data_IF_694638551381
#
_entry.id   IF_694638551381
#
_cell.length_a   1.000
_cell.length_b   1.000
_cell.length_c   1.000
_cell.angle_alpha   90.00
_cell.angle_beta   90.00
_cell.angle_gamma   90.00
#
_symmetry.space_group_name_H-M   'P 1'
#
loop_
_entity.id
_entity.type
_entity.pdbx_description
1 polymer ?
#
# COMPACT_ATOMS: atom_id res chain seq x y z
N UNK A 1 54.25 -43.43 -4.99
CA UNK A 1 53.16 -43.72 -5.83
C UNK A 1 52.08 -43.48 -4.94
N UNK A 2 51.25 -42.36 -5.23
CA UNK A 2 51.06 -41.60 -6.67
C UNK A 2 49.89 -40.49 -6.32
N UNK A 3 49.80 -39.67 -6.00
CA UNK A 3 49.45 -38.21 -6.91
C UNK A 3 47.90 -38.55 -7.46
N UNK A 4 47.69 -37.14 -7.05
CA UNK A 4 46.68 -36.30 -7.52
C UNK A 4 44.88 -36.32 -7.57
N UNK A 5 44.34 -35.37 -6.91
CA UNK A 5 43.50 -34.76 -6.47
C UNK A 5 42.15 -34.36 -7.09
N UNK A 6 40.99 -34.26 -5.76
CA UNK A 6 39.86 -33.78 -6.11
C UNK A 6 39.81 -32.58 -6.61
N UNK A 7 39.21 -32.28 -7.47
CA UNK A 7 39.05 -31.05 -8.57
C UNK A 7 37.25 -30.32 -8.88
N UNK A 8 36.76 -30.74 -7.38
CA UNK A 8 35.66 -30.10 -7.35
C UNK A 8 36.16 -28.78 -6.43
N UNK A 9 36.48 -28.36 -5.81
CA UNK A 9 36.61 -27.25 -5.14
C UNK A 9 37.36 -25.52 -5.10
N UNK A 10 37.99 -25.98 -6.35
CA UNK A 10 38.34 -24.86 -7.34
C UNK A 10 37.33 -23.88 -8.83
N UNK A 11 36.54 -24.73 -8.87
CA UNK A 11 35.82 -24.25 -9.57
C UNK A 11 34.33 -23.39 -9.04
N UNK A 12 33.97 -23.31 -8.16
CA UNK A 12 33.03 -22.45 -7.45
C UNK A 12 33.79 -20.61 -7.22
N UNK A 13 34.90 -20.55 -7.52
CA UNK A 13 35.53 -19.18 -7.26
C UNK A 13 35.91 -18.46 -8.51
N UNK A 14 35.20 -19.04 -9.84
CA UNK A 14 35.78 -18.53 -11.02
C UNK A 14 34.44 -18.31 -12.21
N UNK A 15 33.40 -17.37 -11.26
CA UNK A 15 32.51 -17.21 -11.51
C UNK A 15 31.65 -15.94 -11.25
N UNK A 16 33.01 -15.01 -11.01
CA UNK A 16 32.93 -13.69 -10.97
C UNK A 16 33.31 -13.24 -12.14
N UNK A 17 32.60 -12.77 -12.75
CA UNK A 17 32.69 -11.57 -14.36
C UNK A 17 32.00 -12.14 -15.11
N UNK A 18 30.57 -11.11 -15.67
CA UNK A 18 30.18 -11.45 -16.70
C UNK A 18 27.97 -11.60 -16.19
N UNK A 19 27.84 -10.75 -14.94
CA UNK A 19 26.83 -10.90 -14.70
C UNK A 19 25.48 -10.02 -15.37
N UNK A 20 24.75 -10.93 -16.30
CA UNK A 20 23.82 -10.17 -17.33
C UNK A 20 22.84 -9.83 -15.95
N UNK A 21 21.75 -8.55 -15.91
CA UNK A 21 21.00 -8.48 -15.10
C UNK A 21 19.93 -9.74 -14.97
N UNK A 22 19.67 -10.45 -16.29
CA UNK A 22 18.08 -11.13 -16.48
C UNK A 22 19.14 -12.46 -15.86
N UNK A 23 20.05 -12.71 -15.99
CA UNK A 23 20.77 -13.93 -15.02
C UNK A 23 20.31 -13.81 -13.41
N UNK A 24 20.65 -12.78 -12.52
CA UNK A 24 20.33 -12.39 -10.94
C UNK A 24 19.25 -12.61 -10.60
N UNK A 25 18.06 -12.09 -12.02
CA UNK A 25 16.69 -12.12 -11.73
C UNK A 25 16.05 -13.68 -11.67
N UNK A 26 16.40 -14.70 -12.44
CA UNK A 26 16.37 -16.07 -12.36
C UNK A 26 16.70 -17.00 -11.64
N UNK A 27 17.90 -16.35 -11.31
CA UNK A 27 18.21 -17.12 -10.20
C UNK A 27 17.55 -16.94 -8.87
N UNK A 28 17.37 -15.51 -8.66
CA UNK A 28 16.42 -15.11 -7.48
C UNK A 28 15.37 -15.88 -7.35
N UNK A 29 14.61 -15.59 -8.46
CA UNK A 29 13.13 -16.40 -8.17
C UNK A 29 13.29 -17.89 -8.26
N UNK A 30 14.34 -18.36 -8.59
CA UNK A 30 14.45 -19.97 -8.67
C UNK A 30 15.31 -20.01 -7.06
N UNK A 31 15.58 -19.40 -6.14
CA UNK A 31 16.35 -19.45 -5.13
C UNK A 31 14.59 -19.37 -4.58
N UNK A 32 13.74 -18.22 -4.73
CA UNK A 32 12.48 -18.04 -3.89
C UNK A 32 11.88 -19.67 -4.45
N UNK A 33 11.46 -19.97 -5.60
CA UNK A 33 10.68 -21.36 -5.96
C UNK A 33 11.46 -22.09 -4.93
N UNK A 34 12.80 -22.78 -4.88
CA UNK A 34 13.04 -23.60 -4.47
C UNK A 34 13.00 -23.84 -2.55
N UNK A 35 12.78 -22.78 -2.15
CA UNK A 35 12.48 -22.33 -0.71
C UNK A 35 11.43 -22.10 -0.23
N UNK A 36 10.55 -21.99 -1.39
CA UNK A 36 9.12 -22.13 -1.11
C UNK A 36 8.31 -23.32 -0.75
N UNK A 37 9.04 -24.14 -1.60
CA UNK A 37 8.70 -25.43 -1.96
C UNK A 37 9.32 -26.49 -0.68
N UNK A 38 10.06 -25.85 0.13
CA UNK A 38 10.45 -26.90 1.20
C UNK A 38 10.06 -26.38 2.54
N UNK A 39 9.20 -24.94 2.38
CA UNK A 39 8.19 -24.83 3.59
C UNK A 39 7.36 -26.34 4.46
N UNK A 40 8.64 -27.30 4.71
CA UNK A 40 7.57 -28.16 5.87
C UNK A 40 7.02 -27.49 7.14
N UNK A 41 6.17 -26.87 7.07
CA UNK A 41 6.07 -26.39 8.36
C UNK A 41 4.61 -26.94 8.73
N UNK A 42 4.95 -27.82 10.22
CA UNK A 42 4.09 -28.70 11.27
C UNK A 42 2.84 -28.15 10.73
N UNK A 43 1.76 -29.30 11.05
CA UNK A 43 0.27 -28.30 11.04
C UNK A 43 -0.61 -27.60 12.38
N UNK A 44 0.41 -28.10 13.69
CA UNK A 44 0.09 -28.02 14.92
C UNK A 44 0.81 -26.91 14.85
N UNK A 45 2.29 -25.60 14.17
CA UNK A 45 2.84 -24.62 14.40
C UNK A 45 2.03 -23.88 13.96
N UNK A 46 1.43 -24.09 12.41
CA UNK A 46 0.66 -23.33 11.49
C UNK A 46 -0.56 -23.40 12.41
N UNK A 47 -1.08 -24.04 13.51
CA UNK A 47 -2.43 -23.85 14.32
C UNK A 47 -2.15 -22.63 15.45
N UNK A 48 -1.52 -22.91 16.12
CA UNK A 48 -0.58 -21.58 17.18
C UNK A 48 -0.16 -20.77 16.60
N UNK A 49 0.43 -20.47 15.33
CA UNK A 49 0.83 -19.28 14.86
C UNK A 49 -0.81 -18.53 14.83
N UNK A 50 -1.63 -19.00 14.11
CA UNK A 50 -3.07 -18.64 13.14
C UNK A 50 -3.59 -17.94 14.69
N UNK A 51 -3.83 -19.36 15.76
CA UNK A 51 -4.41 -18.77 17.19
C UNK A 51 -3.77 -17.68 17.62
N UNK A 52 -2.24 -17.23 17.52
CA UNK A 52 -1.60 -15.75 17.94
C UNK A 52 -1.97 -14.49 17.07
N UNK A 53 -1.99 -14.82 15.73
CA UNK A 53 -2.55 -13.62 14.90
C UNK A 53 -4.51 -13.92 15.27
N UNK A 54 -5.13 -14.58 15.55
CA UNK A 54 -6.74 -14.20 15.37
C UNK A 54 -6.88 -13.73 17.18
N UNK A 55 -6.04 -13.72 17.87
CA UNK A 55 -6.20 -13.19 19.31
C UNK A 55 -5.44 -11.66 19.18
N UNK A 56 -4.43 -11.59 18.33
CA UNK A 56 -4.26 -9.95 18.57
C UNK A 56 -5.36 -9.23 17.73
N UNK A 57 -5.67 -9.78 16.64
CA UNK A 57 -6.61 -9.45 15.99
C UNK A 57 -8.10 -9.00 16.34
N UNK A 58 -8.72 -9.71 17.29
CA UNK A 58 -9.68 -9.26 17.54
C UNK A 58 -10.03 -8.76 19.03
N UNK A 59 -8.65 -7.72 19.39
CA UNK A 59 -9.11 -6.83 20.47
C UNK A 59 -9.72 -5.86 20.14
N UNK A 60 -10.93 -5.24 21.19
CA UNK A 60 -11.63 -4.22 20.99
C UNK A 60 -10.48 -2.31 20.72
N UNK A 61 -9.61 -2.55 21.52
CA UNK A 61 -8.23 -1.16 20.86
C UNK A 61 -8.11 -1.13 19.09
N UNK A 62 -8.73 -2.39 18.65
CA UNK A 62 -8.16 -2.58 17.30
C UNK A 62 -9.49 -1.94 16.37
N UNK A 63 -10.46 -1.62 17.03
CA UNK A 63 -11.92 -1.22 16.76
C UNK A 63 -11.67 0.55 17.16
N UNK A 64 -10.57 0.76 17.78
CA UNK A 64 -10.26 2.21 18.12
C UNK A 64 -9.20 3.05 17.77
N UNK A 65 -8.44 2.33 16.38
CA UNK A 65 -7.49 2.31 15.68
C UNK A 65 -6.35 2.77 17.19
N UNK A 66 -6.31 1.77 18.26
CA UNK A 66 -5.40 2.00 19.40
C UNK A 66 -4.46 1.01 18.61
N UNK A 67 -2.88 1.13 18.93
CA UNK A 67 -1.65 0.44 18.82
C UNK A 67 -0.55 0.59 19.90
N UNK A 68 -0.54 -0.54 20.14
CA UNK A 68 0.46 -0.25 21.68
C UNK A 68 2.04 0.30 21.34
N UNK A 69 2.36 0.38 20.03
CA UNK A 69 4.05 1.52 19.35
C UNK A 69 3.70 2.41 18.06
N UNK A 70 3.07 3.56 18.53
CA UNK A 70 2.62 4.73 17.72
C UNK A 70 4.06 5.16 17.00
N UNK A 71 5.28 4.39 17.36
CA UNK A 71 6.18 4.73 16.37
C UNK A 71 6.41 4.19 14.88
N UNK A 72 6.17 3.38 14.78
CA UNK A 72 6.01 2.32 13.94
C UNK A 72 4.61 2.88 12.86
N UNK A 73 3.98 4.01 13.04
CA UNK A 73 3.24 4.60 11.78
C UNK A 73 4.65 5.61 11.33
N UNK A 74 5.97 6.00 11.58
CA UNK A 74 7.15 6.56 11.01
C UNK A 74 8.04 6.34 10.39
N UNK A 75 7.91 4.25 10.84
CA UNK A 75 9.37 3.89 10.39
C UNK A 75 8.73 2.99 9.06
N UNK A 76 10.38 3.20 8.37
CA UNK A 76 9.78 2.17 6.91
C UNK A 76 10.35 0.35 7.00
N UNK A 77 9.78 -0.29 6.66
CA UNK A 77 10.11 -1.68 7.15
C UNK A 77 11.15 -2.23 5.12
N UNK A 78 12.08 -1.78 5.23
CA UNK A 78 12.77 -1.92 4.09
C UNK A 78 13.48 -3.38 4.25
N UNK A 79 13.92 -3.97 3.36
CA UNK A 79 14.68 -5.18 3.69
C UNK A 79 15.86 -4.76 2.60
N UNK A 80 17.22 -4.21 3.37
CA UNK A 80 18.19 -4.14 2.88
C UNK A 80 19.03 -4.71 2.74
N UNK A 81 19.65 -5.54 1.40
CA UNK A 81 20.25 -6.71 1.23
C UNK A 81 22.05 -6.31 1.87
N UNK A 82 22.65 -5.10 2.28
CA UNK A 82 23.71 -4.79 2.82
C UNK A 82 23.83 -5.27 4.08
N UNK A 83 22.59 -4.65 5.40
CA UNK A 83 22.91 -4.28 6.94
C UNK A 83 21.76 -5.35 7.33
N UNK A 84 22.26 -6.13 8.18
CA UNK A 84 21.62 -6.67 8.94
C UNK A 84 20.83 -5.96 9.78
N UNK A 85 19.10 -6.37 9.87
CA UNK A 85 18.65 -6.36 11.04
C UNK A 85 17.68 -4.97 11.72
N UNK A 86 16.93 -5.16 12.70
CA UNK A 86 15.66 -3.81 13.81
C UNK A 86 15.76 -2.81 12.58
N UNK A 87 13.98 -2.55 13.38
CA UNK A 87 14.28 -1.35 13.03
C UNK A 87 15.31 -0.46 13.78
N UNK A 88 14.69 0.82 12.25
CA UNK A 88 15.87 1.87 11.96
C UNK A 88 17.00 1.58 13.48
N UNK A 89 18.29 1.28 13.25
CA UNK A 89 19.23 1.25 14.48
C UNK A 89 18.80 2.11 15.12
N UNK A 90 19.27 3.45 14.98
CA UNK A 90 18.87 5.01 15.38
C UNK A 90 18.11 5.32 15.51
N UNK A 91 17.07 5.81 16.81
CA UNK A 91 15.98 5.86 17.42
C UNK A 91 15.36 7.45 16.70
N UNK A 92 15.72 7.84 15.57
CA UNK A 92 15.38 8.36 14.61
C UNK A 92 14.66 8.63 13.62
N UNK A 93 14.42 9.22 12.71
CA UNK A 93 13.81 9.74 11.49
C UNK A 93 14.71 8.99 10.04
N UNK A 94 14.28 8.58 9.58
CA UNK A 94 15.25 8.33 7.84
C UNK A 94 14.62 9.21 6.89
N UNK A 95 15.84 9.78 6.77
CA UNK A 95 15.79 10.66 5.25
C UNK A 95 15.37 10.54 4.46
N UNK A 96 16.01 9.32 3.91
CA UNK A 96 15.72 8.18 2.85
C UNK A 96 13.98 8.12 2.55
N UNK A 97 13.51 7.60 3.69
CA UNK A 97 12.15 7.65 4.14
C UNK A 97 11.43 8.57 4.01
N UNK A 98 12.13 9.47 4.33
CA UNK A 98 11.71 11.50 4.33
C UNK A 98 10.83 11.51 3.56
N UNK A 99 12.28 11.42 2.35
CA UNK A 99 12.32 12.18 0.78
C UNK A 99 11.17 11.09 0.35
N UNK A 100 11.01 9.34 0.66
CA UNK A 100 10.01 9.02 -0.60
C UNK A 100 8.43 8.80 -0.36
N UNK A 101 8.36 9.77 1.60
CA UNK A 101 7.34 10.05 1.90
C UNK A 101 6.80 11.21 0.96
N UNK A 102 7.71 12.54 0.77
CA UNK A 102 7.66 13.49 0.06
C UNK A 102 7.26 13.43 -1.29
N UNK A 103 8.31 12.72 -2.01
CA UNK A 103 7.72 12.00 -3.65
C UNK A 103 6.80 11.38 -3.85
N UNK A 104 6.36 10.59 -2.93
CA UNK A 104 4.64 10.39 -3.19
C UNK A 104 3.85 10.81 -2.71
N UNK A 105 3.65 11.81 -1.93
CA UNK A 105 2.42 12.81 -1.56
C UNK A 105 2.56 13.71 -2.66
N UNK A 106 4.09 14.00 -3.52
CA UNK A 106 4.32 15.28 -4.46
C UNK A 106 3.63 14.49 -6.15
N UNK A 107 3.67 13.49 -6.04
CA UNK A 107 3.29 12.50 -6.85
C UNK A 107 1.84 12.61 -7.07
N UNK A 108 1.17 12.11 -5.81
CA UNK A 108 -0.29 11.90 -5.90
C UNK A 108 -0.72 13.09 -5.97
N UNK A 109 -0.38 14.48 -5.22
CA UNK A 109 -0.82 15.97 -5.62
C UNK A 109 -0.69 16.47 -7.04
N UNK A 110 0.69 15.96 -7.75
CA UNK A 110 0.28 16.67 -9.37
C UNK A 110 -0.29 16.20 -10.05
N UNK A 111 -0.91 14.53 -9.98
CA UNK A 111 -1.45 13.52 -10.69
C UNK A 111 -3.21 14.14 -10.25
N UNK A 112 -3.46 14.56 -8.87
CA UNK A 112 -4.48 14.86 -9.12
C UNK A 112 -4.60 16.21 -9.55
N UNK A 113 -3.82 17.31 -9.39
CA UNK A 113 -4.20 18.36 -10.12
C UNK A 113 -4.27 18.29 -11.59
N UNK A 114 -3.53 17.40 -12.24
CA UNK A 114 -3.70 16.90 -13.71
C UNK A 114 -5.00 16.42 -13.75
N UNK A 115 -5.25 15.64 -13.20
CA UNK A 115 -6.86 14.85 -13.13
C UNK A 115 -7.88 16.01 -12.95
N UNK A 116 -7.95 16.95 -12.25
CA UNK A 116 -8.90 17.99 -12.18
C UNK A 116 -9.01 18.73 -13.08
N UNK A 117 -7.93 19.21 -13.82
CA UNK A 117 -7.17 20.37 -14.64
C UNK A 117 -7.94 19.52 -16.05
N UNK A 118 -7.60 18.68 -16.18
CA UNK A 118 -8.25 17.10 -16.95
C UNK A 118 -7.03 17.32 -18.22
N UNK A 119 -6.03 17.80 -17.81
CA UNK A 119 -4.20 18.06 -18.32
C UNK A 119 -4.07 17.56 -19.75
N UNK A 120 -3.83 18.07 -20.79
CA UNK A 120 -3.49 17.16 -22.24
C UNK A 120 -4.74 16.79 -22.49
N UNK A 121 -6.07 16.92 -22.31
CA UNK A 121 -7.56 16.66 -22.50
C UNK A 121 -8.28 17.61 -23.51
N UNK A 122 -8.37 17.23 -24.91
CA UNK A 122 -8.96 18.26 -26.01
C UNK A 122 -10.88 17.87 -25.54
N UNK A 123 -11.29 18.35 -24.44
CA UNK A 123 -12.57 18.18 -23.59
C UNK A 123 -13.70 18.99 -24.45
N UNK A 124 -14.36 18.65 -25.85
CA UNK A 124 -15.74 19.18 -26.27
C UNK A 124 -16.78 18.95 -25.57
N UNK A 125 -16.97 19.70 -24.58
CA UNK A 125 -17.96 19.75 -23.40
C UNK A 125 -18.97 20.69 -23.84
N UNK A 126 -20.11 20.95 -24.02
CA UNK A 126 -21.31 21.99 -24.06
C UNK A 126 -21.13 22.54 -22.50
N UNK A 127 -21.03 21.99 -21.05
CA UNK A 127 -20.73 22.61 -20.02
C UNK A 127 -20.33 23.93 -20.53
N UNK A 128 -20.00 24.55 -18.93
CA UNK A 128 -19.05 25.69 -18.85
C UNK A 128 -18.01 24.62 -17.92
N UNK A 129 -16.90 25.41 -18.25
CA UNK A 129 -15.38 25.01 -17.89
C UNK A 129 -15.91 24.51 -16.17
N UNK A 130 -16.27 25.59 -15.59
CA UNK A 130 -16.90 25.76 -14.06
C UNK A 130 -16.95 24.32 -13.68
N UNK A 131 -18.55 24.12 -14.34
CA UNK A 131 -19.35 23.14 -14.13
C UNK A 131 -18.71 21.80 -14.56
N UNK A 132 -17.89 21.68 -15.37
CA UNK A 132 -17.16 20.82 -16.09
C UNK A 132 -16.06 20.38 -14.83
N UNK A 133 -15.46 21.48 -14.14
CA UNK A 133 -14.82 20.89 -13.30
C UNK A 133 -15.04 20.47 -11.65
N UNK A 134 -16.37 21.00 -11.43
CA UNK A 134 -16.74 20.26 -10.09
C UNK A 134 -17.95 19.14 -10.60
N UNK A 135 -18.21 18.31 -12.13
CA UNK A 135 -18.22 17.17 -12.36
C UNK A 135 -17.09 16.30 -12.16
N UNK A 136 -15.74 17.06 -11.96
CA UNK A 136 -14.86 15.66 -11.41
C UNK A 136 -15.21 15.44 -9.79
N UNK A 137 -16.01 15.82 -8.91
CA UNK A 137 -16.13 15.55 -7.55
C UNK A 137 -17.24 14.68 -7.65
N UNK A 138 -17.93 13.87 -8.81
CA UNK A 138 -18.61 13.10 -8.66
C UNK A 138 -18.35 11.85 -8.80
N UNK A 139 -17.56 11.59 -9.56
CA UNK A 139 -16.24 10.45 -9.31
C UNK A 139 -15.45 9.38 -8.20
N UNK A 140 -16.23 8.03 -8.04
CA UNK A 140 -15.23 7.23 -6.93
C UNK A 140 -13.84 7.32 -7.16
N UNK A 141 -13.64 7.13 -8.55
CA UNK A 141 -11.90 7.10 -8.79
C UNK A 141 -11.32 8.89 -8.36
N UNK A 142 -12.32 9.64 -8.13
CA UNK A 142 -11.25 10.95 -7.79
C UNK A 142 -11.61 11.41 -6.44
N UNK A 143 -12.81 10.68 -5.44
CA UNK A 143 -12.60 10.74 -4.29
C UNK A 143 -11.63 9.60 -3.58
N UNK A 144 -11.40 8.69 -4.12
CA UNK A 144 -10.34 7.44 -3.91
C UNK A 144 -9.03 8.18 -3.71
N UNK A 145 -9.11 8.71 -5.23
CA UNK A 145 -7.53 9.54 -5.26
C UNK A 145 -7.15 10.61 -4.64
N UNK A 146 -8.29 10.99 -4.09
CA UNK A 146 -8.04 12.47 -2.99
C UNK A 146 -7.37 11.99 -1.63
N UNK A 147 -8.32 10.72 -1.57
CA UNK A 147 -7.61 10.18 0.08
C UNK A 147 -6.52 9.29 -0.77
N UNK A 148 -6.10 9.30 -1.36
CA UNK A 148 -4.18 8.63 -1.65
C UNK A 148 -3.39 9.86 -1.36
N UNK A 149 -3.99 10.61 -1.91
CA UNK A 149 -2.98 12.19 -1.79
C UNK A 149 -3.23 12.54 -0.27
N UNK A 150 -4.54 12.84 0.22
CA UNK A 150 -4.47 13.12 1.84
C UNK A 150 -3.52 12.52 2.73
N UNK A 151 -3.87 11.08 2.23
CA UNK A 151 -3.18 10.30 3.36
C UNK A 151 -1.39 10.17 3.43
N UNK A 152 -1.17 10.58 1.64
CA UNK A 152 0.56 10.83 1.57
C UNK A 152 0.83 11.89 2.29
N UNK A 153 0.04 12.99 1.85
CA UNK A 153 0.63 13.91 2.74
C UNK A 153 0.78 13.91 4.36
N UNK A 154 -0.37 13.24 5.01
CA UNK A 154 -0.50 13.63 6.03
C UNK A 154 0.99 12.92 6.89
N UNK A 155 1.43 11.54 5.99
CA UNK A 155 2.40 10.27 6.39
C UNK A 155 3.85 11.08 6.15
N UNK A 156 3.82 12.46 5.07
CA UNK A 156 4.68 13.42 5.20
C UNK A 156 5.29 14.18 6.50
N UNK A 157 3.82 14.46 6.60
CA UNK A 157 3.77 15.94 7.54
C UNK A 157 4.20 14.92 8.78
N UNK A 158 3.87 13.77 9.14
CA UNK A 158 3.81 13.64 10.58
C UNK A 158 5.48 13.00 10.82
N UNK A 159 5.71 12.70 9.36
CA UNK A 159 7.36 12.20 10.18
C UNK A 159 7.97 13.45 9.25
N UNK A 160 7.64 14.30 8.72
CA UNK A 160 8.21 15.93 9.07
C UNK A 160 8.55 16.52 10.68
N UNK A 161 7.00 16.63 10.92
CA UNK A 161 7.17 16.51 12.39
C UNK A 161 7.97 15.91 13.06
N UNK A 162 8.17 14.37 13.32
CA UNK A 162 9.21 13.58 14.14
C UNK A 162 10.10 14.11 14.32
N UNK A 163 10.90 14.74 13.06
CA UNK A 163 12.68 14.99 12.21
C UNK A 163 13.28 15.88 12.98
N UNK A 164 11.78 17.35 13.19
CA UNK A 164 11.98 18.30 13.85
C UNK A 164 11.89 18.20 15.25
N UNK A 165 11.27 17.44 15.88
CA UNK A 165 10.84 17.10 17.77
C UNK A 165 12.48 16.40 17.66
N UNK A 166 12.87 15.30 16.93
CA UNK A 166 14.27 14.62 17.34
C UNK A 166 15.56 15.91 17.56
N UNK A 167 15.05 16.72 16.39
CA UNK A 167 16.12 17.35 16.17
C UNK A 167 16.26 18.89 17.18
N UNK A 168 15.42 19.14 17.81
CA UNK A 168 14.85 20.42 18.65
C UNK A 168 15.21 19.56 20.48
N UNK A 169 15.04 18.27 19.90
CA UNK A 169 15.05 17.80 21.78
C UNK A 169 16.63 17.07 21.84
N UNK A 170 17.36 17.46 21.18
CA UNK A 170 18.94 17.18 20.49
C UNK A 170 19.84 18.19 21.19
N UNK A 171 18.72 19.52 20.36
CA UNK A 171 19.62 20.87 20.95
C UNK A 171 19.15 21.50 22.42
N UNK A 172 18.08 21.01 22.82
CA UNK A 172 17.41 21.37 24.12
C UNK A 172 17.57 19.97 24.89
N UNK A 173 18.15 20.07 26.02
CA UNK A 173 19.21 18.77 26.81
C UNK A 173 18.27 17.62 27.36
N UNK A 174 16.45 18.20 26.96
CA UNK A 174 15.38 17.67 27.61
C UNK A 174 14.86 16.91 26.89
N UNK A 175 15.12 15.48 27.04
CA UNK A 175 14.27 14.55 25.69
C UNK A 175 13.25 14.64 26.60
N UNK A 176 12.05 15.21 25.92
CA UNK A 176 10.57 14.93 26.39
C UNK A 176 9.98 13.78 26.28
N UNK A 177 9.63 12.51 26.94
CA UNK A 177 9.13 11.27 27.10
C UNK A 177 8.20 10.61 26.16
N UNK A 178 8.91 9.96 24.74
CA UNK A 178 8.17 9.62 24.33
C UNK A 178 6.72 9.14 24.70
N UNK A 179 5.47 9.74 24.60
CA UNK A 179 4.27 9.67 24.90
C UNK A 179 3.41 8.58 23.74
N UNK A 180 3.63 7.06 25.14
CA UNK A 180 3.03 5.92 24.75
C UNK A 180 1.98 5.39 24.18
N UNK A 181 0.75 6.99 24.46
CA UNK A 181 -0.55 6.96 23.58
C UNK A 181 -0.75 7.14 22.19
N UNK A 182 -1.75 6.53 21.49
CA UNK A 182 -1.93 6.94 20.30
C UNK A 182 -2.55 8.45 19.50
N UNK A 183 -1.66 9.23 19.29
CA UNK A 183 -2.23 10.61 18.48
C UNK A 183 -3.38 10.37 17.50
N UNK A 184 -4.04 11.38 17.72
CA UNK A 184 -5.40 11.40 16.72
C UNK A 184 -4.96 11.26 15.44
N UNK A 185 -4.01 12.18 15.21
CA UNK A 185 -3.09 12.38 13.89
C UNK A 185 -2.93 10.72 13.53
N UNK A 186 -2.29 10.11 13.92
CA UNK A 186 -1.67 8.73 13.26
C UNK A 186 -3.24 7.61 13.65
N UNK A 187 -4.10 7.99 14.47
CA UNK A 187 -5.50 7.17 14.18
C UNK A 187 -6.11 7.75 12.85
N UNK A 188 -5.88 8.94 12.32
CA UNK A 188 -6.75 9.34 11.32
C UNK A 188 -6.24 8.94 9.67
N UNK A 189 -4.35 8.80 10.03
CA UNK A 189 -3.33 8.69 9.00
C UNK A 189 -3.58 7.03 9.13
N UNK A 190 -4.28 6.27 9.65
CA UNK A 190 -3.86 4.30 9.27
C UNK A 190 -5.42 4.30 9.09
N UNK A 191 -6.04 5.16 9.09
CA UNK A 191 -7.67 4.72 8.53
C UNK A 191 -7.56 5.52 7.44
N UNK A 192 -7.04 6.60 6.91
CA UNK A 192 -7.32 6.99 5.88
C UNK A 192 -6.35 6.02 4.70
N UNK A 193 -5.24 5.70 5.32
CA UNK A 193 -4.23 4.35 4.78
C UNK A 193 -5.04 3.59 4.76
N UNK A 194 -5.72 2.86 5.39
CA UNK A 194 -6.67 1.33 5.20
C UNK A 194 -7.67 1.81 4.24
N UNK A 195 -8.07 3.20 4.27
CA UNK A 195 -9.27 3.46 3.23
C UNK A 195 -8.80 3.46 1.52
N UNK A 196 -7.39 3.95 1.42
CA UNK A 196 -6.78 4.37 0.20
C UNK A 196 -6.25 3.36 -0.75
N UNK A 197 -5.98 2.32 0.45
CA UNK A 197 -5.35 0.76 -0.33
C UNK A 197 -6.26 -0.14 -0.74
N UNK A 198 -7.70 0.16 0.00
CA UNK A 198 -8.44 -0.46 -0.55
C UNK A 198 -9.14 0.15 -2.05
N UNK A 199 -9.71 1.39 -1.74
CA UNK A 199 -10.09 1.80 -2.58
C UNK A 199 -9.17 1.79 -4.02
N UNK A 200 -8.15 2.20 -3.66
CA UNK A 200 -6.98 2.28 -4.71
C UNK A 200 -7.17 0.90 -5.79
N UNK A 201 -7.24 -0.42 -5.11
CA UNK A 201 -7.03 -1.75 -5.74
C UNK A 201 -9.05 -1.78 -6.29
N UNK A 202 -9.58 -1.15 -5.57
CA UNK A 202 -11.19 -1.59 -6.16
C UNK A 202 -11.58 -0.92 -7.20
N UNK A 203 -11.05 0.75 -7.51
CA UNK A 203 -10.55 1.33 -8.45
C UNK A 203 -9.92 1.12 -9.98
N UNK A 204 -9.00 0.35 -9.50
CA UNK A 204 -8.12 -0.02 -10.85
C UNK A 204 -8.62 -1.48 -11.17
N UNK A 205 -8.97 -2.50 -10.38
CA UNK A 205 -9.82 -3.70 -11.21
C UNK A 205 -10.57 -3.46 -11.45
N UNK A 206 -11.93 -2.64 -10.85
CA UNK A 206 -13.49 -2.10 -11.17
C UNK A 206 -13.17 -1.31 -12.70
N UNK A 207 -12.30 -0.83 -12.71
CA UNK A 207 -12.09 0.25 -14.25
C UNK A 207 -11.75 -0.36 -15.45
N UNK A 208 -10.55 -1.38 -14.91
CA UNK A 208 -9.94 -1.87 -16.27
C UNK A 208 -11.21 -3.19 -16.84
N UNK A 209 -12.00 -4.31 -15.08
CA UNK A 209 -12.62 -5.16 -15.72
C UNK A 209 -14.15 -4.42 -15.88
N UNK A 210 -14.77 -3.74 -15.53
CA UNK A 210 -15.85 -3.32 -16.21
C UNK A 210 -16.47 -2.03 -16.49
N UNK A 211 -15.81 -0.78 -16.17
CA UNK A 211 -15.88 0.37 -16.58
C UNK A 211 -15.15 0.94 -18.05
N UNK A 212 -13.93 0.54 -18.15
CA UNK A 212 -13.02 0.78 -19.42
C UNK A 212 -13.61 0.16 -21.09
N UNK A 213 -13.51 1.42 -21.00
CA UNK A 213 -14.01 1.35 -22.86
C UNK A 213 -13.43 1.69 -23.82
N UNK A 214 -12.50 1.06 -24.62
CA UNK A 214 -11.54 1.66 -25.68
C UNK A 214 -12.00 2.36 -26.92
N UNK A 215 -13.65 2.41 -27.35
CA UNK A 215 -14.11 3.42 -27.71
C UNK A 215 -14.46 5.02 -27.19
N UNK A 216 -14.74 4.58 -25.75
CA UNK A 216 -14.92 6.32 -25.50
C UNK A 216 -13.78 6.55 -24.57
N UNK A 217 -12.90 5.81 -23.72
CA UNK A 217 -11.63 5.86 -22.85
C UNK A 217 -10.02 6.43 -23.48
N UNK A 218 -10.08 6.97 -23.68
CA UNK A 218 -8.33 6.70 -24.19
C UNK A 218 -7.48 6.81 -22.98
N UNK A 219 -6.50 6.00 -23.42
CA UNK A 219 -5.35 5.18 -22.44
C UNK A 219 -4.54 6.51 -22.19
N UNK A 220 -4.31 7.65 -22.11
CA UNK A 220 -3.62 8.94 -21.43
C UNK A 220 -3.01 8.77 -20.10
N UNK A 221 -1.97 9.48 -20.28
CA UNK A 221 -1.40 9.32 -18.83
C UNK A 221 -2.05 9.57 -17.47
N UNK A 222 -3.14 11.03 -17.78
CA UNK A 222 -3.96 10.38 -16.52
C UNK A 222 -4.77 9.52 -15.90
N UNK A 223 -5.06 9.06 -17.23
CA UNK A 223 -6.07 7.64 -17.25
C UNK A 223 -5.15 6.69 -16.36
N UNK A 224 -3.96 6.29 -16.71
CA UNK A 224 -3.01 5.35 -16.63
C UNK A 224 -2.63 5.77 -15.08
N UNK A 225 -2.57 6.96 -14.26
CA UNK A 225 -2.09 7.85 -13.30
C UNK A 225 -3.35 7.05 -12.13
N UNK A 226 -4.62 7.92 -12.75
CA UNK A 226 -5.81 7.43 -11.45
C UNK A 226 -6.24 5.90 -11.84
N UNK A 227 -5.89 4.77 -12.19
CA UNK A 227 -6.69 3.56 -12.55
C UNK A 227 -5.28 2.95 -12.54
N UNK A 228 -4.42 3.07 -12.14
CA UNK A 228 -3.08 1.73 -12.40
C UNK A 228 -2.02 2.00 -11.30
N UNK A 229 -1.44 3.39 -11.82
CA UNK A 229 -0.50 3.76 -11.11
C UNK A 229 -0.94 4.30 -9.08
N UNK A 230 -2.71 4.36 -9.17
CA UNK A 230 -2.32 4.59 -7.66
C UNK A 230 -2.73 3.16 -7.37
N UNK A 231 -3.19 2.27 -7.99
CA UNK A 231 -2.93 0.70 -6.72
C UNK A 231 -1.63 0.53 -6.77
N UNK A 232 -0.80 1.06 -7.68
CA UNK A 232 0.81 0.28 -7.51
C UNK A 232 1.12 1.36 -6.65
N UNK A 233 1.31 2.35 -6.40
CA UNK A 233 1.92 3.03 -5.60
C UNK A 233 1.16 2.59 -4.10
N UNK A 234 0.02 2.47 -3.82
CA UNK A 234 -0.65 2.15 -2.60
C UNK A 234 0.13 0.59 -2.22
N UNK A 235 0.26 -0.30 -3.10
CA UNK A 235 1.22 -1.07 -2.98
C UNK A 235 2.23 -1.09 -2.79
N UNK A 236 2.96 -0.41 -2.99
CA UNK A 236 4.39 0.13 -2.82
C UNK A 236 4.72 0.35 -1.50
N UNK A 237 3.49 1.13 -1.15
CA UNK A 237 3.47 1.70 0.18
C UNK A 237 3.32 0.75 1.39
N UNK A 238 1.80 0.02 1.01
CA UNK A 238 1.89 -1.37 1.79
C UNK A 238 3.01 -1.91 2.08
N UNK A 239 4.29 -2.35 1.12
CA UNK A 239 4.80 -2.62 1.39
C UNK A 239 5.99 -2.25 2.29
N UNK A 240 5.96 -0.84 2.53
CA UNK A 240 7.20 -0.43 2.68
C UNK A 240 6.87 0.43 4.44
N UNK A 241 5.47 0.11 4.82
CA UNK A 241 5.39 1.49 6.21
C UNK A 241 5.71 -0.01 7.41
N UNK A 242 5.85 0.16 8.46
CA UNK A 242 5.92 -1.01 9.25
C UNK A 242 4.92 -1.00 10.60
N UNK A 243 3.66 0.07 10.45
CA UNK A 243 2.54 -0.48 10.89
C UNK A 243 2.01 -1.66 10.68
N UNK A 244 0.72 -2.15 11.36
CA UNK A 244 -0.14 -3.32 10.84
C UNK A 244 -1.19 -2.83 9.99
N UNK A 245 -1.47 -4.00 9.25
CA UNK A 245 -2.85 -3.85 8.40
C UNK A 245 -3.93 -4.54 9.10
N UNK A 246 -5.13 -4.18 10.04
CA UNK A 246 -5.95 -5.22 10.62
C UNK A 246 -7.12 -5.82 9.42
N UNK A 247 -7.68 -6.76 10.06
CA UNK A 247 -9.09 -7.03 9.21
C UNK A 247 -10.36 -6.46 9.97
N UNK A 248 -10.01 -6.28 11.49
CA UNK A 248 -11.50 -5.59 11.65
C UNK A 248 -11.55 -4.19 11.44
N UNK A 249 -10.41 -3.49 10.57
CA UNK A 249 -10.65 -1.86 10.17
C UNK A 249 -11.61 -1.98 8.85
N UNK A 250 -11.88 -3.34 7.96
CA UNK A 250 -13.22 -3.61 7.21
C UNK A 250 -14.10 -2.46 6.86
N UNK A 251 -14.63 -1.98 8.64
CA UNK A 251 -15.74 -1.28 8.65
C UNK A 251 -15.30 0.21 7.84
N UNK A 252 -13.93 0.58 8.04
CA UNK A 252 -13.73 1.74 7.41
C UNK A 252 -14.04 1.62 5.90
N UNK A 253 -13.18 1.50 4.97
CA UNK A 253 -13.59 0.86 3.29
C UNK A 253 -15.00 0.67 2.87
N UNK A 254 -16.04 -0.02 3.97
CA UNK A 254 -17.14 -0.62 3.48
C UNK A 254 -18.02 0.76 3.82
N UNK A 255 -17.86 1.43 5.04
CA UNK A 255 -18.45 2.92 5.41
C UNK A 255 -18.32 4.05 4.00
N UNK A 256 -16.72 4.13 3.71
CA UNK A 256 -16.56 4.91 2.48
C UNK A 256 -17.58 4.45 1.11
N UNK A 257 -17.75 3.30 0.97
CA UNK A 257 -18.17 2.89 -0.34
C UNK A 257 -19.52 2.96 0.17
N UNK A 258 -20.19 3.05 1.10
CA UNK A 258 -21.61 3.23 1.29
C UNK A 258 -21.71 4.73 1.11
N UNK A 259 -21.34 5.50 1.76
CA UNK A 259 -21.53 6.87 1.56
C UNK A 259 -21.02 7.25 0.17
N UNK A 260 -20.42 6.98 -0.40
CA UNK A 260 -19.97 6.67 -2.25
C UNK A 260 -21.94 6.34 -2.63
N UNK A 261 -22.67 5.70 -2.25
CA UNK A 261 -23.40 4.99 -3.18
C UNK A 261 -24.70 6.13 -2.65
N UNK A 262 -24.64 5.89 -1.56
CA UNK A 262 -25.45 7.07 -1.02
C UNK A 262 -25.46 8.58 -1.78
N UNK A 263 -24.34 9.10 -1.95
CA UNK A 263 -24.28 10.19 -3.05
C UNK A 263 -24.53 9.75 -4.00
N UNK A 264 -24.11 8.88 -4.71
CA UNK A 264 -24.72 8.88 -6.60
C UNK A 264 -26.42 8.48 -6.30
N UNK A 265 -27.29 8.09 -5.11
CA UNK A 265 -28.80 7.72 -5.45
C UNK A 265 -29.39 9.28 -4.66
N UNK A 266 -28.63 10.11 -4.26
CA UNK A 266 -29.24 11.75 -4.38
C UNK A 266 -28.78 12.30 -5.30
N UNK A 267 -27.66 12.12 -5.84
CA UNK A 267 -27.21 12.96 -6.97
C UNK A 267 -28.27 12.30 -8.61
N UNK A 268 -28.42 11.32 -8.04
CA UNK A 268 -29.76 10.88 -9.44
C UNK A 268 -30.92 11.85 -9.17
N UNK A 269 -31.24 11.54 -7.90
CA UNK A 269 -32.55 11.91 -7.47
C UNK A 269 -32.32 13.62 -7.34
N UNK A 270 -31.70 13.87 -7.68
CA UNK A 270 -31.18 15.64 -8.02
C UNK A 270 -31.01 15.93 -9.61
N UNK A 271 -31.62 15.20 -10.08
CA UNK A 271 -30.78 15.36 -11.84
C UNK A 271 -29.66 15.62 -11.82
N UNK A 272 -28.79 15.15 -11.69
CA UNK A 272 -27.32 15.10 -11.73
C UNK A 272 -27.28 14.48 -12.94
N UNK A 273 -26.08 14.41 -13.92
CA UNK A 273 -25.71 14.12 -15.09
C UNK A 273 -24.03 13.65 -14.97
N UNK A 274 -23.45 12.83 -15.78
CA UNK A 274 -22.10 13.15 -15.86
C UNK A 274 -21.68 13.91 -16.73
N UNK A 275 -19.94 13.89 -16.78
CA UNK A 275 -19.20 14.62 -17.72
C UNK A 275 -19.92 14.89 -18.91
N UNK A 276 -20.04 13.88 -19.43
CA UNK A 276 -21.08 13.86 -21.07
C UNK A 276 -22.08 14.04 -21.16
N UNK A 277 -22.91 14.64 -20.11
CA UNK A 277 -24.16 15.11 -19.94
C UNK A 277 -25.03 13.77 -19.96
N UNK A 278 -24.73 12.59 -19.45
CA UNK A 278 -25.71 11.09 -19.50
C UNK A 278 -25.93 11.22 -18.10
N UNK A 279 -27.29 10.56 -18.08
CA UNK A 279 -27.76 10.64 -16.75
C UNK A 279 -26.86 9.27 -15.94
N UNK A 280 -26.97 8.05 -16.20
CA UNK A 280 -25.49 7.20 -15.82
C UNK A 280 -24.55 8.03 -15.36
N UNK A 281 -24.17 7.95 -14.50
CA UNK A 281 -22.71 8.04 -14.28
C UNK A 281 -21.49 7.66 -14.27
N UNK A 282 -22.31 6.25 -14.56
CA UNK A 282 -20.39 4.95 -14.79
C UNK A 282 -22.05 4.11 -15.59
N UNK A 283 -21.47 3.45 -16.75
CA UNK A 283 -21.79 2.34 -17.63
C UNK A 283 -22.65 1.11 -16.70
N UNK A 284 -22.34 0.74 -15.42
CA UNK A 284 -22.46 -0.24 -14.32
C UNK A 284 -23.59 0.28 -13.49
N UNK A 285 -22.96 1.93 -13.39
CA UNK A 285 -24.12 2.45 -11.73
C UNK A 285 -25.44 3.01 -12.78
N UNK A 286 -26.27 2.97 -13.41
CA UNK A 286 -27.28 3.82 -13.90
C UNK A 286 -28.67 3.33 -13.08
N UNK A 287 -29.16 4.14 -12.48
CA UNK A 287 -30.45 4.60 -11.64
C UNK A 287 -31.51 4.55 -12.02
N UNK A 288 -31.72 4.88 -13.38
CA UNK A 288 -32.94 4.29 -14.61
C UNK A 288 -33.13 3.00 -14.30
N UNK A 289 -32.15 2.17 -14.08
CA UNK A 289 -32.42 1.00 -13.95
C UNK A 289 -32.04 0.23 -12.34
N UNK A 290 -32.70 0.64 -11.41
CA UNK A 290 -32.27 0.43 -9.97
C UNK A 290 -32.12 -0.99 -9.37
N UNK A 291 -32.53 -1.80 -9.89
CA UNK A 291 -32.36 -3.53 -9.98
C UNK A 291 -31.17 -3.76 -10.20
N UNK A 292 -30.27 -3.43 -11.73
CA UNK A 292 -28.96 -3.43 -12.13
C UNK A 292 -28.17 -3.02 -10.80
N UNK A 293 -28.19 -1.67 -10.63
CA UNK A 293 -27.25 -0.81 -9.85
C UNK A 293 -27.31 -1.39 -8.19
N UNK A 294 -28.57 -1.47 -7.79
CA UNK A 294 -28.45 -1.93 -6.68
C UNK A 294 -27.58 -3.87 -6.44
N UNK A 295 -27.90 -4.18 -7.41
CA UNK A 295 -26.72 -5.55 -7.58
C UNK A 295 -25.41 -5.30 -7.36
N UNK A 296 -25.38 -3.68 -8.60
CA UNK A 296 -23.58 -3.43 -8.88
C UNK A 296 -23.57 -3.55 -7.34
N UNK A 297 -24.21 -1.84 -6.80
CA UNK A 297 -23.79 -2.19 -5.38
C UNK A 297 -23.60 -3.33 -4.51
N UNK A 298 -24.20 -3.94 -4.21
CA UNK A 298 -23.90 -5.05 -3.48
C UNK A 298 -22.70 -6.10 -3.95
N UNK A 299 -22.70 -6.29 -5.35
CA UNK A 299 -21.00 -7.19 -5.73
C UNK A 299 -20.33 -5.67 -5.53
N UNK A 300 -20.09 -4.33 -5.82
CA UNK A 300 -18.97 -3.95 -5.17
C UNK A 300 -19.04 -4.03 -3.65
N UNK A 301 -19.74 -3.72 -3.02
CA UNK A 301 -19.73 -4.00 -1.41
C UNK A 301 -18.77 -5.24 -0.84
N UNK A 302 -19.83 -6.35 -1.47
CA UNK A 302 -18.78 -7.99 -1.40
C UNK A 302 -17.67 -7.58 -1.89
N UNK A 303 -16.90 -7.18 -3.03
CA UNK A 303 -15.82 -7.19 -3.58
C UNK A 303 -14.76 -6.57 -2.73
N UNK A 304 -15.15 -5.28 -2.11
CA UNK A 304 -14.20 -4.31 -1.34
C UNK A 304 -14.18 -5.40 -0.08
N UNK A 305 -14.88 -6.38 0.41
CA UNK A 305 -14.72 -7.12 2.04
C UNK A 305 -13.55 -8.57 1.33
N UNK A 306 -13.80 -8.58 0.19
CA UNK A 306 -13.03 -9.84 -0.18
C UNK A 306 -11.17 -8.92 -0.42
N UNK A 307 -11.54 -7.76 -1.49
CA UNK A 307 -10.01 -7.35 -1.33
C UNK A 307 -9.50 -6.92 0.43
N UNK A 308 -10.22 -6.25 1.35
CA UNK A 308 -9.64 -5.81 2.45
C UNK A 308 -9.10 -7.05 3.02
N UNK A 309 -9.69 -8.46 2.89
CA UNK A 309 -9.14 -9.91 3.28
C UNK A 309 -7.85 -9.99 2.81
N UNK A 310 -7.66 -10.21 1.40
CA UNK A 310 -6.57 -10.02 0.63
C UNK A 310 -5.68 -9.36 0.69
N UNK A 311 -5.96 -7.70 0.89
CA UNK A 311 -4.43 -7.06 1.85
C UNK A 311 -3.89 -7.66 2.58
N UNK A 312 -5.07 -7.59 3.78
CA UNK A 312 -4.61 -8.04 4.97
C UNK A 312 -4.02 -9.62 4.83
N UNK A 313 -4.31 -10.56 4.04
CA UNK A 313 -3.37 -11.68 4.12
C UNK A 313 -1.90 -11.58 3.45
N UNK A 314 -1.94 -9.99 2.67
CA UNK A 314 -0.64 -9.32 1.83
C UNK A 314 -0.12 -9.04 2.73
N UNK A 315 -0.57 -8.46 4.11
CA UNK A 315 0.00 -7.99 5.16
C UNK A 315 0.72 -8.77 6.23
N UNK A 316 0.14 -9.97 6.01
CA UNK A 316 0.72 -11.08 6.98
C UNK A 316 1.54 -11.86 6.49
N UNK A 317 1.53 -11.69 5.17
CA UNK A 317 2.79 -12.32 4.09
C UNK A 317 3.81 -11.36 4.38
N UNK A 318 3.63 -10.05 3.88
CA UNK A 318 4.84 -8.98 4.47
C UNK A 318 5.42 -9.56 5.94
N UNK A 319 4.68 -9.34 6.82
CA UNK A 319 5.40 -9.24 8.42
C UNK A 319 6.07 -10.55 8.31
N UNK A 320 5.87 -11.72 7.55
CA UNK A 320 6.04 -12.80 7.74
C UNK A 320 7.59 -12.95 6.89
N UNK A 321 7.73 -12.75 5.83
CA UNK A 321 8.80 -12.65 4.79
C UNK A 321 9.81 -11.79 5.52
N UNK A 322 9.50 -10.66 5.99
CA UNK A 322 10.58 -9.88 6.82
C UNK A 322 11.40 -10.46 8.25
N UNK A 323 10.54 -11.26 8.76
CA UNK A 323 10.66 -12.16 9.87
C UNK A 323 11.80 -12.89 9.53
N UNK A 324 11.28 -13.69 8.72
CA UNK A 324 11.62 -15.43 7.88
C UNK A 324 13.52 -14.34 7.22
N UNK A 325 13.77 -13.55 6.65
CA UNK A 325 14.87 -13.09 6.11
C UNK A 325 15.85 -12.72 7.19
N UNK A 326 15.17 -11.62 8.00
CA UNK A 326 15.71 -11.26 9.40
C UNK A 326 16.62 -12.43 10.44
N UNK A 327 15.84 -13.64 10.43
CA UNK A 327 16.64 -14.75 10.93
C UNK A 327 17.54 -15.45 10.19
N UNK A 328 17.64 -15.18 8.65
CA UNK A 328 18.23 -16.27 8.35
C UNK A 328 19.56 -15.71 8.09
N UNK A 329 19.43 -13.83 7.76
CA UNK A 329 20.89 -13.27 7.93
C UNK A 329 21.40 -13.45 9.43
N UNK A 330 20.91 -13.31 10.48
CA UNK A 330 21.40 -13.68 11.76
C UNK A 330 21.94 -14.72 11.90
N UNK A 331 21.44 -15.79 11.67
CA UNK A 331 22.20 -17.30 11.61
C UNK A 331 23.63 -17.00 10.25
N UNK A 332 23.36 -16.69 9.85
CA UNK A 332 25.02 -16.72 8.66
C UNK A 332 25.49 -15.50 9.10
N UNK A 333 25.56 -14.72 10.33
CA UNK A 333 26.22 -13.73 10.76
C UNK A 333 27.08 -14.12 12.12
N UNK A 334 26.18 -15.50 12.40
CA UNK A 334 26.62 -15.80 13.31
C UNK A 334 27.64 -16.96 13.08
N UNK A 335 27.15 -17.78 12.18
CA UNK A 335 28.15 -18.70 11.41
C UNK A 335 29.88 -18.56 10.64
N UNK A 336 29.59 -16.97 10.55
CA UNK A 336 30.66 -16.32 9.69
C UNK A 336 31.34 -15.54 10.88
N UNK A 337 31.02 -15.71 11.88
CA UNK A 337 31.85 -14.80 12.70
C UNK A 337 32.25 -15.81 13.97
N UNK A 338 31.81 -17.10 13.64
CA UNK A 338 32.39 -18.71 14.63
C UNK A 338 33.55 -19.40 13.70
N UNK A 339 33.71 -19.00 12.28
CA UNK A 339 34.53 -19.41 11.26
C UNK A 339 35.47 -18.76 11.39
N UNK A 340 35.78 -17.82 11.71
CA UNK A 340 37.23 -16.97 11.81
C UNK A 340 37.18 -16.47 10.27
N UNK A 341 36.38 -16.29 9.34
CA UNK A 341 36.73 -15.67 7.77
C UNK A 341 36.28 -14.46 8.02
N UNK A 342 37.26 -13.67 8.19
CA UNK A 342 37.15 -11.87 8.19
C UNK A 342 37.47 -11.87 6.80
#
# INVERSE_FOLDING_TARGET
>A
MSIFPNRFFKEQIRLSIGCNKSTCVVNALQLISQNVVTLKVSPMHVKEMMKRVWRKEFLVRILRLDHERPEDFLKCQVINASHPVKWQKQPGVSIAFLVYRWALALFFMSALICSVVDAGRNITSKDSQAVRYLKWLIYLTNWGYTICTVQAFLAACLLTRRLVQERTAVASSDAAPSSTTMSRSYKIYWALHTIAIIVAFGVSIIYWAAVYNPEVNKVDAVNLLVHAFNSLLMLLDLALVSFPFHLLHIFLPVLFTLLYIIFTVIYYLAGGTSKDGKIALYPILDWENPKRSSIVCVLALLFMLFLHLVTWLLSLLRCWAYQHLSKNKSELKVVSASSGIV
#
